data_IF_917778449387
#
_entry.id   IF_917778449387
#
_cell.length_a   1.000
_cell.length_b   1.000
_cell.length_c   1.000
_cell.angle_alpha   90.00
_cell.angle_beta   90.00
_cell.angle_gamma   90.00
#
_symmetry.space_group_name_H-M   'P 1'
#
loop_
_entity.id
_entity.type
_entity.pdbx_description
1 polymer ?
#
# COMPACT_ATOMS: atom_id res chain seq x y z
N UNK A 1 1.98 -5.31 8.92
CA UNK A 1 2.28 -6.56 9.15
C UNK A 1 3.34 -7.47 8.36
N UNK A 2 4.32 -8.26 8.56
CA UNK A 2 4.90 -8.95 7.76
C UNK A 2 5.08 -10.04 7.11
N UNK A 3 3.33 -10.70 7.03
CA UNK A 3 3.04 -10.96 6.38
C UNK A 3 2.02 -10.46 5.44
N UNK A 4 1.68 -10.81 3.82
CA UNK A 4 0.27 -10.55 3.48
C UNK A 4 -0.66 -10.82 3.40
N UNK A 5 -0.46 -11.97 4.84
CA UNK A 5 -2.46 -12.54 5.08
C UNK A 5 -2.93 -13.08 3.85
N UNK A 6 -2.52 -13.74 2.82
CA UNK A 6 -3.21 -13.91 1.71
C UNK A 6 -3.74 -16.04 2.46
N UNK A 7 -4.77 -15.80 1.69
CA UNK A 7 -5.53 -17.26 2.13
C UNK A 7 -4.52 -18.34 0.97
N UNK A 8 -3.76 -19.31 1.46
CA UNK A 8 -2.76 -19.54 0.75
C UNK A 8 -3.26 -21.15 -0.06
N UNK A 9 -4.47 -21.32 0.80
CA UNK A 9 -5.47 -22.18 -0.42
C UNK A 9 -5.99 -22.01 -1.77
N UNK A 10 -6.31 -20.49 -1.25
CA UNK A 10 -7.08 -20.14 -2.41
C UNK A 10 -6.51 -19.30 -3.96
N UNK A 11 -6.46 -19.29 -5.35
CA UNK A 11 -5.78 -18.28 -6.03
C UNK A 11 -6.25 -17.23 -5.58
N UNK A 12 -5.28 -16.35 -6.66
CA UNK A 12 -5.56 -15.07 -6.56
C UNK A 12 -6.64 -14.41 -6.79
N UNK A 13 -7.28 -14.77 -7.85
CA UNK A 13 -8.95 -14.72 -7.99
C UNK A 13 -10.03 -14.73 -6.97
N UNK A 14 -9.98 -15.46 -6.11
CA UNK A 14 -10.41 -16.13 -5.09
C UNK A 14 -9.87 -15.29 -3.50
N UNK A 15 -8.99 -14.70 -3.75
CA UNK A 15 -8.79 -14.09 -2.68
C UNK A 15 -9.27 -12.78 -2.79
N UNK A 16 -9.49 -12.08 -3.91
CA UNK A 16 -9.95 -10.54 -4.10
C UNK A 16 -11.54 -11.13 -4.00
N UNK A 17 -12.16 -12.45 -4.58
CA UNK A 17 -13.34 -12.07 -4.32
C UNK A 17 -14.25 -12.61 -3.02
N UNK A 18 -13.32 -13.30 -2.43
CA UNK A 18 -14.27 -13.92 -0.66
C UNK A 18 -14.68 -13.60 0.27
N UNK A 19 -14.45 -12.22 0.39
CA UNK A 19 -14.53 -11.10 0.62
C UNK A 19 -15.49 -10.22 0.62
N UNK A 20 -15.93 -9.92 -1.09
CA UNK A 20 -16.75 -9.36 -1.42
C UNK A 20 -18.02 -10.87 -1.17
N UNK A 21 -17.91 -12.11 -1.83
CA UNK A 21 -19.05 -12.48 -1.32
C UNK A 21 -20.22 -12.84 -0.09
N UNK A 22 -18.27 -12.90 1.04
CA UNK A 22 -18.99 -13.03 2.28
C UNK A 22 -19.40 -12.06 3.12
N UNK A 23 -19.29 -11.32 2.92
CA UNK A 23 -19.02 -9.76 3.95
C UNK A 23 -20.23 -9.04 3.36
N UNK A 24 -20.10 -8.21 2.13
CA UNK A 24 -20.54 -7.49 1.16
C UNK A 24 -21.83 -8.03 0.58
N UNK A 25 -21.61 -9.39 0.62
CA UNK A 25 -22.91 -10.20 -0.28
C UNK A 25 -22.89 -10.51 -1.47
N UNK A 26 -22.09 -9.96 -2.29
CA UNK A 26 -21.72 -9.30 -3.84
C UNK A 26 -22.63 -10.69 -4.20
N UNK A 27 -22.61 -10.85 -5.76
CA UNK A 27 -23.27 -12.06 -6.22
C UNK A 27 -21.88 -12.45 -6.94
N UNK A 28 -21.50 -13.93 -7.14
CA UNK A 28 -20.21 -14.35 -7.59
C UNK A 28 -19.96 -13.28 -9.03
N UNK A 29 -20.69 -13.09 -10.01
CA UNK A 29 -20.39 -12.17 -10.93
C UNK A 29 -20.01 -11.10 -10.81
N UNK A 30 -20.48 -10.44 -10.04
CA UNK A 30 -20.10 -8.74 -9.36
C UNK A 30 -18.96 -8.37 -8.66
N UNK A 31 -18.46 -10.03 -8.03
CA UNK A 31 -17.42 -10.16 -6.90
C UNK A 31 -16.18 -10.28 -7.87
N UNK A 32 -16.31 -10.98 -8.90
CA UNK A 32 -15.29 -11.41 -9.59
C UNK A 32 -14.85 -10.42 -10.89
N UNK A 33 -16.29 -9.66 -11.12
CA UNK A 33 -16.02 -8.47 -12.33
C UNK A 33 -14.77 -7.25 -11.52
N UNK A 34 -15.36 -7.40 -10.15
CA UNK A 34 -14.80 -5.92 -9.45
C UNK A 34 -13.09 -6.41 -8.77
N UNK A 35 -13.00 -7.78 -8.75
CA UNK A 35 -11.40 -8.35 -8.55
C UNK A 35 -10.42 -8.33 -9.46
N UNK A 36 -11.17 -8.68 -11.19
CA UNK A 36 -10.32 -8.47 -12.15
C UNK A 36 -10.20 -7.22 -12.79
N UNK A 37 -11.10 -6.05 -12.31
CA UNK A 37 -10.56 -4.59 -12.41
C UNK A 37 -9.39 -4.26 -11.25
N UNK A 38 -9.39 -4.63 -10.12
CA UNK A 38 -8.22 -4.32 -9.26
C UNK A 38 -7.01 -5.06 -9.49
N UNK A 39 -7.47 -6.01 -9.44
CA UNK A 39 -6.41 -7.01 -10.62
C UNK A 39 -5.17 -6.68 -11.40
N UNK A 40 -6.05 -5.91 -12.32
CA UNK A 40 -5.63 -4.76 -13.71
C UNK A 40 -5.32 -4.23 -13.03
N UNK A 41 -5.80 -3.05 -12.41
CA UNK A 41 -4.34 -2.17 -11.54
C UNK A 41 -3.68 -1.94 -11.07
N UNK A 42 -3.26 -3.21 -10.31
CA UNK A 42 -2.16 -3.43 -9.58
C UNK A 42 -1.13 -4.46 -10.44
N UNK A 43 -1.52 -4.70 -11.77
CA UNK A 43 -0.52 -5.50 -12.47
C UNK A 43 -0.66 -7.10 -12.57
N UNK A 44 -1.86 -8.00 -11.35
CA UNK A 44 -1.68 -8.80 -11.53
C UNK A 44 -2.61 -9.89 -12.22
N UNK A 45 -3.17 -9.14 -13.31
CA UNK A 45 -4.21 -9.72 -14.30
C UNK A 45 -3.83 -11.17 -14.47
N UNK A 46 -2.50 -11.54 -15.11
CA UNK A 46 -2.01 -12.44 -15.65
C UNK A 46 -1.63 -13.62 -14.52
N UNK A 47 -1.79 -13.69 -13.18
CA UNK A 47 -1.77 -14.24 -12.23
C UNK A 47 -2.98 -14.89 -11.14
N UNK A 48 -4.04 -14.32 -11.94
CA UNK A 48 -5.58 -14.44 -11.70
C UNK A 48 -5.58 -16.42 -10.63
N UNK A 49 -5.09 -17.15 -11.43
CA UNK A 49 -5.28 -18.37 -11.19
C UNK A 49 -4.51 -19.14 -10.17
N UNK A 50 -2.84 -18.26 -10.23
CA UNK A 50 -2.00 -18.79 -9.38
C UNK A 50 -2.12 -18.65 -7.91
N UNK A 51 -1.61 -19.54 -7.11
CA UNK A 51 -1.63 -19.58 -5.68
C UNK A 51 -0.51 -18.73 -4.91
N UNK A 52 -0.72 -18.00 -4.01
CA UNK A 52 0.31 -17.29 -2.71
C UNK A 52 1.53 -17.78 -2.95
N UNK A 53 1.93 -18.88 -3.06
CA UNK A 53 2.96 -20.06 -3.35
C UNK A 53 3.54 -19.71 -4.16
N UNK A 54 3.37 -19.29 -5.37
CA UNK A 54 3.86 -19.28 -6.50
C UNK A 54 4.23 -18.09 -7.12
N UNK A 55 3.90 -16.74 -6.03
CA UNK A 55 4.30 -15.70 -6.51
C UNK A 55 5.25 -15.19 -5.67
N UNK A 56 5.69 -13.73 -5.97
CA UNK A 56 7.22 -13.68 -5.20
C UNK A 56 6.56 -12.28 -3.97
N UNK A 57 7.31 -11.86 -3.55
CA UNK A 57 7.02 -10.50 -2.35
C UNK A 57 6.03 -9.88 -2.89
N UNK A 58 6.81 -9.17 -3.59
CA UNK A 58 6.06 -7.51 -3.98
C UNK A 58 4.57 -8.04 -4.73
N UNK A 59 4.63 -9.59 -6.14
CA UNK A 59 3.28 -9.49 -6.25
C UNK A 59 1.96 -10.21 -5.20
N UNK A 60 2.73 -10.44 -4.38
CA UNK A 60 2.08 -11.17 -3.10
C UNK A 60 1.34 -9.79 -2.47
N UNK A 61 2.65 -8.72 -2.38
CA UNK A 61 1.37 -7.37 -1.64
C UNK A 61 0.68 -7.21 -2.69
N UNK A 62 0.91 -6.66 -4.05
CA UNK A 62 0.39 -6.49 -5.11
C UNK A 62 -1.33 -7.04 -5.04
N UNK A 63 -1.13 -8.39 -4.95
CA UNK A 63 -2.67 -8.90 -4.40
C UNK A 63 -3.39 -8.65 -2.79
N UNK A 64 -2.51 -8.58 -2.17
CA UNK A 64 -3.13 -7.82 -0.82
C UNK A 64 -3.67 -6.57 -1.16
N UNK A 65 -3.22 -5.72 -1.51
CA UNK A 65 -3.90 -4.26 -2.04
C UNK A 65 -5.08 -4.50 -3.02
N UNK A 66 -5.01 -5.54 -4.16
CA UNK A 66 -6.10 -5.53 -4.65
C UNK A 66 -7.14 -5.71 -3.84
N UNK A 67 -7.06 -6.81 -3.11
CA UNK A 67 -7.54 -7.64 -2.10
C UNK A 67 -8.59 -6.85 -1.51
N UNK A 68 -7.79 -5.86 -0.55
CA UNK A 68 -8.28 -4.85 -0.10
C UNK A 68 -9.37 -3.39 -0.49
N UNK A 69 -8.83 -3.27 -2.15
CA UNK A 69 -9.25 -2.20 -2.95
C UNK A 69 -10.93 -3.09 -3.52
N UNK A 70 -11.13 -4.20 -3.21
CA UNK A 70 -12.30 -4.86 -3.70
C UNK A 70 -13.20 -4.96 -2.89
N UNK A 71 -12.70 -4.54 -1.75
CA UNK A 71 -13.51 -4.39 -1.07
C UNK A 71 -14.27 -2.81 -0.40
N UNK A 72 -13.45 -2.06 -1.67
CA UNK A 72 -14.71 -0.86 -2.23
C UNK A 72 -14.19 0.26 -0.49
N UNK A 73 -13.27 0.39 -0.51
CA UNK A 73 -13.28 1.11 1.45
C UNK A 73 -13.16 2.52 0.53
N UNK A 74 -13.65 3.58 1.98
CA UNK A 74 -13.50 4.77 1.66
C UNK A 74 -11.96 5.17 2.00
N UNK A 75 -11.30 4.81 3.30
CA UNK A 75 -9.78 4.73 3.42
C UNK A 75 -9.03 3.18 3.57
N UNK A 76 -8.40 3.35 2.70
CA UNK A 76 -6.73 2.51 2.83
C UNK A 76 -6.24 2.70 3.82
N UNK A 77 -5.53 1.73 4.71
CA UNK A 77 -4.60 2.03 5.69
C UNK A 77 -3.54 1.03 5.31
N UNK A 78 -2.36 1.80 5.31
CA UNK A 78 -0.92 0.99 4.97
C UNK A 78 -0.21 1.25 6.35
N UNK A 79 0.50 0.09 6.62
CA UNK A 79 1.56 -0.25 7.87
C UNK A 79 2.95 -1.00 7.38
N UNK A 80 3.57 0.23 6.82
CA UNK A 80 5.01 -0.13 6.18
C UNK A 80 5.11 -1.26 5.11
N UNK A 81 4.18 -0.99 4.12
CA UNK A 81 3.61 -2.23 3.41
C UNK A 81 5.10 -2.52 2.23
N UNK A 82 5.84 -2.05 2.68
CA UNK A 82 7.22 -2.60 1.60
C UNK A 82 8.47 -3.01 2.63
N UNK A 83 7.87 -3.02 3.69
CA UNK A 83 9.34 -3.56 4.73
C UNK A 83 9.75 -5.25 4.40
N UNK A 84 8.87 -5.85 4.38
CA UNK A 84 8.65 -7.14 3.80
C UNK A 84 9.55 -7.72 2.41
N UNK A 85 9.87 -7.05 2.07
CA UNK A 85 10.14 -7.15 0.53
C UNK A 85 11.69 -6.51 0.05
N UNK A 86 12.26 -7.83 -0.92
CA UNK A 86 13.57 -7.08 -1.39
C UNK A 86 13.30 -6.38 -2.11
N UNK A 87 14.79 -5.05 -2.38
CA UNK A 87 15.18 -4.12 -2.67
C UNK A 87 14.54 -3.60 -3.82
N UNK A 88 14.32 -4.94 -4.77
CA UNK A 88 14.03 -4.74 -6.23
C UNK A 88 13.10 -4.98 -6.48
N UNK A 89 11.86 -4.98 -5.23
CA UNK A 89 10.59 -5.67 -5.63
C UNK A 89 10.06 -4.14 -5.10
N UNK A 90 10.15 -3.15 -4.00
CA UNK A 90 9.76 -2.08 -3.82
C UNK A 90 9.17 -1.45 -4.18
N UNK A 91 10.15 -0.77 -5.41
CA UNK A 91 9.92 0.31 -6.52
C UNK A 91 8.43 0.15 -7.43
N UNK A 92 8.15 -1.62 -7.48
CA UNK A 92 6.92 -1.84 -8.38
C UNK A 92 5.03 -1.80 -7.37
N UNK A 93 5.99 -2.23 -6.00
CA UNK A 93 4.95 -1.59 -4.75
C UNK A 93 4.29 -0.30 -4.72
N UNK A 94 5.55 0.71 -4.80
CA UNK A 94 5.33 2.14 -4.73
C UNK A 94 4.76 2.84 -6.00
N UNK A 95 4.88 2.20 -7.18
CA UNK A 95 4.39 2.57 -8.15
C UNK A 95 2.71 2.72 -8.37
N UNK A 96 2.69 1.75 -7.80
CA UNK A 96 0.89 0.75 -7.52
C UNK A 96 0.38 1.94 -6.91
N UNK A 97 1.45 2.44 -5.49
CA UNK A 97 0.33 3.39 -4.39
C UNK A 97 0.70 4.70 -5.08
N UNK A 98 1.76 4.93 -5.63
CA UNK A 98 1.36 6.43 -6.64
C UNK A 98 0.18 6.51 -7.48
N UNK A 99 -0.07 5.12 -8.38
CA UNK A 99 -1.58 5.16 -9.14
C UNK A 99 -2.36 5.52 -8.17
N UNK A 100 -2.73 4.84 -7.05
CA UNK A 100 -3.92 5.07 -6.24
C UNK A 100 -3.88 6.09 -5.56
N UNK A 101 -2.91 7.15 -5.01
CA UNK A 101 -2.98 8.21 -5.16
C UNK A 101 -3.43 9.54 -5.95
N UNK A 102 -2.94 8.81 -6.99
CA UNK A 102 -3.28 10.27 -7.71
C UNK A 102 -4.99 9.77 -8.80
N UNK A 103 -5.24 8.70 -8.43
CA UNK A 103 -6.54 8.25 -9.27
C UNK A 103 -7.92 8.75 -7.67
N UNK A 104 -7.37 9.08 -6.49
CA UNK A 104 -8.02 10.25 -5.76
C UNK A 104 -8.46 9.28 -3.86
N UNK A 105 -7.88 7.84 -4.15
CA UNK A 105 -8.18 7.13 -3.14
C UNK A 105 -7.57 7.75 -2.00
N UNK A 106 -8.12 7.95 -0.69
CA UNK A 106 -7.57 8.45 0.77
C UNK A 106 -6.43 7.11 1.37
N UNK A 107 -5.58 7.57 1.68
CA UNK A 107 -4.57 6.44 1.95
C UNK A 107 -4.05 7.36 3.06
N UNK A 108 -3.74 6.53 4.53
CA UNK A 108 -2.99 6.53 5.16
C UNK A 108 -1.74 5.83 5.56
N UNK A 109 -0.83 6.26 5.62
CA UNK A 109 0.63 5.38 5.15
C UNK A 109 1.88 5.58 6.30
N UNK A 110 1.92 4.49 6.65
CA UNK A 110 3.02 4.35 7.55
C UNK A 110 4.43 3.85 6.72
N UNK A 111 5.22 4.86 6.87
CA UNK A 111 6.46 4.25 6.15
C UNK A 111 7.81 4.80 5.71
N UNK A 112 8.83 4.19 5.89
CA UNK A 112 10.46 4.86 5.61
C UNK A 112 10.92 5.11 4.24
N UNK A 113 9.80 5.14 2.93
CA UNK A 113 10.12 5.42 2.30
C UNK A 113 9.93 6.87 2.24
N UNK A 114 11.19 7.67 1.97
CA UNK A 114 11.05 9.09 2.53
C UNK A 114 11.05 9.68 0.97
N UNK A 115 11.23 9.59 0.29
CA UNK A 115 11.10 9.98 -1.46
C UNK A 115 9.61 9.83 -1.47
N UNK A 116 9.00 8.63 -1.35
CA UNK A 116 7.69 8.57 -1.81
C UNK A 116 7.02 9.03 -1.37
N UNK A 117 7.06 9.77 0.41
CA UNK A 117 6.28 10.29 1.24
C UNK A 117 6.00 11.28 0.46
N UNK A 118 7.66 12.05 0.45
CA UNK A 118 7.41 13.52 -0.12
C UNK A 118 7.08 13.19 -1.35
N UNK A 119 6.91 12.77 -2.30
CA UNK A 119 6.48 12.79 -3.89
C UNK A 119 4.76 12.87 -4.00
N UNK A 120 3.74 12.07 -2.30
CA UNK A 120 2.39 11.67 -2.44
C UNK A 120 1.82 11.67 -1.67
N UNK A 121 2.49 12.57 -0.38
CA UNK A 121 2.01 12.94 1.00
C UNK A 121 0.95 14.34 0.68
N UNK A 122 -0.23 14.69 0.92
CA UNK A 122 -0.78 15.60 1.01
C UNK A 122 -0.14 16.28 2.12
N UNK A 123 -0.39 15.66 3.67
CA UNK A 123 -0.20 15.90 4.68
C UNK A 123 0.67 14.98 5.08
N UNK A 124 1.69 15.02 5.95
CA UNK A 124 2.75 14.41 6.59
C UNK A 124 2.69 14.97 8.52
N UNK A 125 2.70 13.68 8.88
CA UNK A 125 2.57 13.67 10.39
C UNK A 125 4.26 12.97 11.04
N UNK A 126 4.81 13.40 11.62
CA UNK A 126 6.34 13.17 11.75
C UNK A 126 6.12 12.77 13.53
N UNK A 127 6.10 11.46 13.51
CA UNK A 127 6.18 11.06 14.82
C UNK A 127 7.37 10.74 15.65
N UNK A 128 8.02 11.16 16.74
CA UNK A 128 8.80 10.49 17.45
C UNK A 128 8.50 10.48 19.20
N UNK A 129 8.72 9.27 19.97
CA UNK A 129 8.96 8.68 21.48
C UNK A 129 7.41 8.78 21.89
N UNK A 130 6.64 8.14 20.39
CA UNK A 130 5.05 8.02 20.76
C UNK A 130 4.33 9.16 21.04
N UNK A 131 4.35 10.16 20.05
CA UNK A 131 3.82 11.87 20.02
C UNK A 131 4.13 12.50 18.56
N UNK A 132 3.26 13.59 18.37
CA UNK A 132 3.42 14.05 17.69
C UNK A 132 4.37 15.02 17.45
N UNK A 133 5.74 15.07 16.97
CA UNK A 133 6.46 16.04 16.74
C UNK A 133 6.28 17.27 16.12
N UNK A 134 6.17 17.10 14.89
CA UNK A 134 5.61 17.82 13.51
C UNK A 134 4.84 17.11 12.73
N UNK A 135 3.90 18.08 11.98
CA UNK A 135 3.17 17.68 11.33
C UNK A 135 2.68 18.95 10.24
N UNK A 136 1.91 18.92 8.83
CA UNK A 136 2.19 19.78 7.86
C UNK A 136 2.31 19.36 6.43
N UNK A 137 2.18 20.36 5.74
CA UNK A 137 2.62 19.45 4.19
C UNK A 137 3.81 19.03 3.99
N UNK A 138 3.76 18.37 2.46
CA UNK A 138 5.09 17.37 2.21
C UNK A 138 6.10 18.40 2.33
N UNK A 139 5.97 19.61 1.82
CA UNK A 139 7.22 21.08 1.82
C UNK A 139 7.41 21.16 3.20
N UNK A 140 6.25 21.02 4.02
CA UNK A 140 6.87 21.65 5.50
C UNK A 140 7.79 20.77 5.64
N UNK A 141 7.51 19.69 5.87
CA UNK A 141 8.09 18.43 6.10
C UNK A 141 9.33 18.37 5.74
N UNK A 142 9.70 18.40 4.71
CA UNK A 142 10.66 17.57 3.81
C UNK A 142 11.79 18.64 3.75
N UNK A 143 10.85 20.14 3.21
CA UNK A 143 11.85 21.00 2.88
C UNK A 143 12.41 22.02 3.83
N UNK A 144 11.06 22.23 5.08
CA UNK A 144 11.29 23.50 5.64
C UNK A 144 10.82 23.09 7.11
N UNK A 145 11.48 21.44 7.83
CA UNK A 145 11.54 21.35 9.34
C UNK A 145 11.74 22.35 10.05
N UNK A 146 10.92 22.12 11.26
CA UNK A 146 11.19 23.60 11.93
C UNK A 146 11.66 22.49 13.65
N UNK A 147 11.12 21.24 13.76
CA UNK A 147 11.66 20.69 15.24
C UNK A 147 13.25 20.04 14.46
N UNK A 148 14.28 20.18 15.22
CA UNK A 148 15.11 19.55 15.68
C UNK A 148 15.29 18.20 15.32
N UNK A 149 14.70 17.41 15.95
CA UNK A 149 14.00 16.41 15.83
C UNK A 149 14.06 15.83 14.56
N UNK A 150 13.14 16.21 13.50
CA UNK A 150 12.30 16.25 12.43
C UNK A 150 13.84 16.67 11.45
N UNK A 151 14.73 17.51 11.59
CA UNK A 151 15.88 17.73 11.04
C UNK A 151 16.87 16.52 10.77
N UNK A 152 17.19 15.98 12.24
CA UNK A 152 18.11 15.53 12.58
C UNK A 152 17.35 13.71 11.87
N UNK A 153 16.00 13.21 12.17
CA UNK A 153 15.96 12.11 11.19
C UNK A 153 16.21 12.44 9.59
N UNK A 154 15.92 13.76 9.10
CA UNK A 154 15.83 13.78 7.51
C UNK A 154 17.35 13.61 7.39
N UNK A 155 17.93 14.30 8.04
CA UNK A 155 19.09 14.53 7.31
C UNK A 155 20.28 13.09 7.93
N UNK A 156 19.63 11.95 8.16
CA UNK A 156 19.82 10.66 7.52
C UNK A 156 19.59 10.28 6.61
N UNK A 157 18.80 10.39 6.05
CA UNK A 157 17.77 10.29 4.45
C UNK A 157 18.42 10.51 3.18
N UNK A 158 19.06 12.33 3.84
CA UNK A 158 19.50 13.17 2.66
C UNK A 158 20.81 12.70 1.86
N UNK A 159 21.58 11.79 2.81
CA UNK A 159 23.18 11.16 2.81
C UNK A 159 23.16 10.33 2.57
N UNK A 160 22.28 9.43 1.68
CA UNK A 160 21.96 8.03 1.40
C UNK A 160 21.55 8.08 -0.19
#
# INVERSE_FOLDING_TARGET
>A
FQSFNLFNNMTVLKNCTVGQEKVLKKSKEEAEKNALMYLEKVGMAPYINAKPKQLSGGQKQRVAIARALAMEPEILLFDEPTSALDPQMVGEVLEVMRKLAKDGLTMIIVTHEMAFARDVAKHVIFMGDGVIVEEGTSSDIFDHPKKEMTKEFLSRFRNS
#
